data_IF_755872309804
#
_entry.id   IF_755872309804
#
_cell.length_a   1.000
_cell.length_b   1.000
_cell.length_c   1.000
_cell.angle_alpha   90.00
_cell.angle_beta   90.00
_cell.angle_gamma   90.00
#
_symmetry.space_group_name_H-M   'P 1'
#
loop_
_entity.id
_entity.type
_entity.pdbx_description
1 polymer ?
#
# COMPACT_ATOMS: atom_id res chain seq x y z
N UNK A 1 -18.76 -20.32 7.90
CA UNK A 1 -17.39 -19.57 7.65
C UNK A 1 -16.46 -20.01 6.98
N UNK A 2 -15.91 -18.89 6.09
CA UNK A 2 -14.81 -19.26 4.94
C UNK A 2 -13.50 -19.39 6.24
N UNK A 3 -12.93 -20.96 6.04
CA UNK A 3 -11.63 -21.50 6.47
C UNK A 3 -10.70 -21.61 5.86
N UNK A 4 -9.51 -21.80 6.17
CA UNK A 4 -8.17 -22.15 5.09
C UNK A 4 -9.04 -23.79 4.92
N UNK A 5 -9.04 -24.71 5.62
CA UNK A 5 -9.56 -26.03 5.02
C UNK A 5 -10.09 -25.90 3.98
N UNK A 6 -11.45 -25.18 4.04
CA UNK A 6 -12.46 -25.18 3.05
C UNK A 6 -11.99 -24.63 1.71
N UNK A 7 -10.75 -23.32 1.86
CA UNK A 7 -10.55 -22.71 0.90
C UNK A 7 -9.41 -23.63 -0.13
N UNK A 8 -8.73 -24.54 0.68
CA UNK A 8 -7.94 -25.71 0.53
C UNK A 8 -8.19 -27.17 -0.20
N UNK A 9 -9.45 -27.36 0.41
CA UNK A 9 -10.04 -27.83 -0.30
C UNK A 9 -10.99 -27.62 -2.01
N UNK A 10 -11.31 -26.79 -2.14
CA UNK A 10 -11.62 -25.85 -3.16
C UNK A 10 -11.02 -25.64 -4.32
N UNK A 11 -9.69 -24.79 -3.85
CA UNK A 11 -8.28 -24.09 -4.48
C UNK A 11 -7.19 -24.69 -4.61
N UNK A 12 -6.40 -24.56 -5.43
CA UNK A 12 -5.25 -24.18 -5.32
C UNK A 12 -4.58 -22.99 -5.45
N UNK A 13 -3.66 -22.51 -4.55
CA UNK A 13 -3.00 -21.45 -5.05
C UNK A 13 -2.19 -21.41 -6.48
N UNK A 14 -2.25 -20.46 -7.17
CA UNK A 14 -1.37 -20.34 -8.28
C UNK A 14 0.01 -18.99 -8.27
N UNK A 15 1.30 -19.75 -8.07
CA UNK A 15 2.52 -18.46 -7.95
C UNK A 15 1.84 -17.09 -8.44
N UNK A 16 1.02 -16.67 -9.25
CA UNK A 16 0.65 -15.16 -10.48
C UNK A 16 -0.07 -14.55 -9.12
N UNK A 17 -0.72 -15.14 -8.30
CA UNK A 17 -1.64 -14.67 -7.24
C UNK A 17 -3.11 -14.92 -7.44
N UNK A 18 -3.31 -16.03 -8.27
CA UNK A 18 -4.44 -16.21 -8.09
C UNK A 18 -5.02 -17.94 -7.83
N UNK A 19 -6.31 -18.20 -7.37
CA UNK A 19 -6.76 -19.46 -7.63
C UNK A 19 -6.80 -20.35 -8.77
N UNK A 20 -7.41 -21.49 -8.42
CA UNK A 20 -7.46 -22.61 -9.30
C UNK A 20 -8.07 -23.66 -8.53
N UNK A 21 -9.18 -23.84 -9.09
CA UNK A 21 -10.47 -24.83 -9.24
C UNK A 21 -10.35 -25.82 -9.08
N UNK A 22 -9.71 -26.83 -7.93
CA UNK A 22 -9.32 -28.12 -7.45
C UNK A 22 -10.64 -28.88 -9.21
N UNK A 23 -11.61 -29.06 -8.57
CA UNK A 23 -12.67 -29.47 -10.02
C UNK A 23 -12.59 -29.32 -10.94
N UNK A 24 -12.32 -28.71 -11.40
CA UNK A 24 -11.94 -28.37 -12.87
C UNK A 24 -10.92 -28.07 -13.51
N UNK A 25 -10.10 -27.87 -12.83
CA UNK A 25 -8.10 -27.20 -13.56
C UNK A 25 -8.55 -25.71 -13.85
N UNK A 26 -9.48 -24.98 -13.91
CA UNK A 26 -9.23 -23.45 -14.72
C UNK A 26 -9.13 -22.24 -13.54
N UNK A 27 -8.46 -21.88 -14.10
CA UNK A 27 -8.74 -20.53 -13.31
C UNK A 27 -10.01 -19.69 -12.51
N UNK A 28 -9.97 -19.31 -11.47
CA UNK A 28 -11.14 -18.64 -10.88
C UNK A 28 -10.91 -17.09 -11.68
N UNK A 29 -11.91 -17.00 -12.05
CA UNK A 29 -12.25 -15.23 -12.89
C UNK A 29 -12.78 -14.22 -11.39
N UNK A 30 -11.83 -13.37 -11.11
CA UNK A 30 -11.80 -12.27 -10.22
C UNK A 30 -12.92 -11.30 -10.91
N UNK A 31 -13.87 -10.83 -10.71
CA UNK A 31 -13.85 -9.08 -10.94
C UNK A 31 -13.43 -8.25 -10.11
N UNK A 32 -13.29 -7.09 -10.93
CA UNK A 32 -13.27 -5.81 -10.20
C UNK A 32 -14.65 -4.78 -10.73
N UNK A 33 -15.55 -4.56 -10.03
CA UNK A 33 -16.50 -3.71 -10.22
C UNK A 33 -16.56 -2.35 -10.55
N UNK A 34 -16.58 -1.58 -10.79
CA UNK A 34 -16.82 0.16 -11.48
C UNK A 34 -16.52 0.66 -8.96
N UNK A 35 -15.58 1.60 -9.17
CA UNK A 35 -15.45 1.67 -7.81
C UNK A 35 -15.51 1.04 -6.49
N UNK A 36 -14.36 -0.55 -6.66
CA UNK A 36 -13.81 -1.62 -6.32
C UNK A 36 -12.72 -0.98 -5.98
N UNK A 37 -12.02 -1.27 -4.77
CA UNK A 37 -10.69 -0.70 -4.54
C UNK A 37 -9.82 -2.26 -4.62
N UNK A 38 -10.16 -3.60 -4.58
CA UNK A 38 -10.04 -4.96 -4.87
C UNK A 38 -10.64 -5.61 -5.42
N UNK A 39 -10.01 -6.99 -6.20
CA UNK A 39 -10.20 -8.05 -7.10
C UNK A 39 -10.97 -8.37 -5.83
N UNK A 40 -12.26 -9.21 -6.53
CA UNK A 40 -13.44 -10.08 -5.38
C UNK A 40 -13.43 -11.35 -6.49
N UNK A 41 -13.23 -12.37 -5.66
CA UNK A 41 -13.51 -13.64 -5.32
C UNK A 41 -15.36 -14.41 -4.71
N UNK A 42 -15.97 -14.77 -5.61
CA UNK A 42 -17.28 -15.20 -4.85
C UNK A 42 -17.09 -16.84 -4.08
N UNK A 43 -17.40 -16.91 -3.03
CA UNK A 43 -17.34 -18.18 -2.20
C UNK A 43 -18.42 -18.70 -1.40
N UNK A 44 -18.79 -19.83 -1.38
CA UNK A 44 -20.39 -19.99 -0.74
C UNK A 44 -20.96 -18.79 -0.61
N UNK A 45 -21.59 -18.36 -1.80
CA UNK A 45 -22.26 -17.27 -2.50
C UNK A 45 -22.34 -16.12 -1.54
N UNK A 46 -20.99 -15.66 -0.96
CA UNK A 46 -20.56 -14.62 -0.38
C UNK A 46 -18.85 -14.32 -1.59
N UNK A 47 -19.28 -12.26 -1.24
CA UNK A 47 -18.01 -11.88 -1.86
C UNK A 47 -17.01 -11.69 -0.69
N UNK A 48 -15.79 -12.51 -1.32
CA UNK A 48 -14.15 -11.97 -0.37
C UNK A 48 -13.51 -11.08 -1.35
N UNK A 49 -12.51 -10.28 -0.82
CA UNK A 49 -11.40 -9.87 -1.40
C UNK A 49 -9.93 -11.38 -1.26
N UNK A 50 -10.34 -11.01 -2.73
CA UNK A 50 -8.82 -12.59 -3.14
C UNK A 50 -7.63 -12.14 -2.31
N UNK A 51 -7.33 -10.96 -2.28
CA UNK A 51 -5.37 -11.03 -1.31
C UNK A 51 -6.14 -11.76 -0.55
N UNK A 52 -7.00 -10.94 0.15
CA UNK A 52 -7.49 -12.28 1.63
C UNK A 52 -7.07 -13.43 1.78
N UNK A 53 -7.95 -14.12 0.81
CA UNK A 53 -8.31 -15.35 0.60
C UNK A 53 -6.99 -16.21 0.19
N UNK A 54 -6.35 -15.33 -0.43
CA UNK A 54 -4.92 -15.94 -0.46
C UNK A 54 -4.31 -15.97 0.82
N UNK A 55 -4.36 -14.95 1.23
CA UNK A 55 -3.65 -14.78 2.56
C UNK A 55 -4.03 -15.76 3.23
N UNK A 56 -5.31 -15.95 3.47
CA UNK A 56 -6.26 -17.09 4.69
C UNK A 56 -5.34 -18.39 4.19
N UNK A 57 -5.30 -18.84 2.89
CA UNK A 57 -5.29 -20.26 2.32
C UNK A 57 -4.27 -20.36 2.47
N UNK A 58 -2.78 -19.54 2.20
CA UNK A 58 -1.68 -19.77 2.75
C UNK A 58 -1.05 -19.54 4.56
N UNK A 59 -1.74 -18.84 4.94
CA UNK A 59 -0.99 -18.90 6.72
C UNK A 59 -2.04 -19.39 7.62
N UNK A 60 -2.79 -19.40 7.25
CA UNK A 60 -4.30 -19.99 8.03
C UNK A 60 -4.70 -19.21 8.85
N UNK A 61 -4.79 -18.02 8.76
CA UNK A 61 -5.43 -16.79 9.25
C UNK A 61 -5.46 -15.37 8.66
N UNK A 62 -6.24 -14.40 9.32
CA UNK A 62 -6.65 -13.32 8.65
C UNK A 62 -6.39 -12.06 9.44
N UNK A 63 -5.07 -11.33 9.07
CA UNK A 63 -4.90 -10.23 10.06
C UNK A 63 -6.30 -8.65 9.97
N UNK A 64 -5.56 -8.10 11.01
CA UNK A 64 -6.80 -7.17 10.72
C UNK A 64 -6.27 -6.26 9.70
N UNK A 65 -5.09 -5.95 8.77
CA UNK A 65 -5.16 -5.12 7.98
C UNK A 65 -4.53 -6.23 6.61
N UNK A 66 -4.17 -5.78 5.52
CA UNK A 66 -3.48 -6.30 4.52
C UNK A 66 -2.43 -5.48 3.78
N UNK A 67 -1.62 -5.30 3.46
CA UNK A 67 -0.84 -4.30 2.07
C UNK A 67 -0.19 -4.80 1.56
N UNK A 68 -0.23 -4.90 -0.12
CA UNK A 68 0.29 -4.64 -1.05
C UNK A 68 2.07 -4.17 -1.08
N UNK A 69 2.90 -4.53 -0.96
CA UNK A 69 4.31 -4.11 -0.79
C UNK A 69 4.28 -3.12 -2.02
N UNK A 70 4.39 -3.61 -3.25
CA UNK A 70 4.30 -2.76 -4.28
C UNK A 70 3.17 -1.43 -4.25
N UNK A 71 2.00 -1.43 -3.92
CA UNK A 71 0.88 -0.92 -4.23
C UNK A 71 0.13 -0.80 -4.84
N UNK A 72 0.50 -1.98 -5.55
CA UNK A 72 -0.76 -2.37 -6.75
C UNK A 72 -1.75 -3.55 -6.30
N UNK A 73 -3.16 -2.98 -6.27
CA UNK A 73 -3.97 -4.29 -5.48
C UNK A 73 -4.03 -5.30 -6.48
N UNK A 74 -3.76 -5.16 -7.75
CA UNK A 74 -3.81 -6.26 -8.13
C UNK A 74 -2.68 -7.52 -8.46
N UNK A 75 -1.60 -7.34 -7.73
CA UNK A 75 -0.52 -8.02 -7.59
C UNK A 75 -0.73 -8.84 -6.17
N UNK A 76 -1.71 -10.02 -6.54
CA UNK A 76 -1.63 -10.72 -5.17
C UNK A 76 -0.92 -11.93 -4.86
N UNK A 77 -0.06 -11.96 -5.46
CA UNK A 77 1.62 -12.59 -5.00
C UNK A 77 1.34 -12.72 -3.57
N UNK A 78 1.60 -14.30 -3.17
CA UNK A 78 1.71 -14.13 -1.57
C UNK A 78 2.77 -13.28 -1.01
N UNK A 79 4.37 -13.41 -1.81
CA UNK A 79 5.44 -12.16 -1.55
C UNK A 79 5.16 -11.05 -1.64
N UNK A 80 4.06 -10.72 -2.46
CA UNK A 80 3.16 -9.45 -2.27
C UNK A 80 3.03 -8.47 -0.86
N UNK A 81 2.16 -9.82 -0.42
CA UNK A 81 1.45 -9.22 0.54
C UNK A 81 1.89 -9.41 1.89
N UNK A 82 1.58 -8.31 2.45
CA UNK A 82 2.21 -8.50 4.10
C UNK A 82 1.04 -7.99 5.35
N UNK A 83 1.66 -8.61 6.19
CA UNK A 83 -0.01 -7.96 7.33
C UNK A 83 1.01 -6.40 7.44
N UNK A 84 -0.05 -5.35 8.06
CA UNK A 84 0.34 -4.16 8.85
C UNK A 84 -0.53 -3.82 9.79
N UNK A 85 -0.47 -2.70 9.83
CA UNK A 85 -1.26 -1.67 10.85
C UNK A 85 -1.89 -1.06 9.93
N UNK A 86 -2.78 -0.12 10.54
CA UNK A 86 -3.80 0.89 9.35
C UNK A 86 -2.52 2.29 9.19
N UNK A 87 -1.92 2.35 10.24
CA UNK A 87 -1.03 3.71 9.89
C UNK A 87 0.26 2.77 9.30
N UNK A 88 1.10 1.87 8.96
CA UNK A 88 1.88 1.21 7.77
C UNK A 88 1.71 1.19 6.71
N UNK A 89 -0.12 1.06 6.35
CA UNK A 89 -0.49 1.03 5.18
C UNK A 89 -0.83 2.17 4.57
N UNK A 90 -1.05 3.51 5.55
CA UNK A 90 -1.05 4.65 5.03
C UNK A 90 0.55 5.35 4.92
N UNK A 91 1.35 4.65 5.14
CA UNK A 91 2.92 5.12 4.99
C UNK A 91 3.30 4.41 3.17
N UNK A 92 2.69 3.67 2.55
CA UNK A 92 3.21 2.98 1.38
C UNK A 92 1.73 3.64 0.88
N UNK A 93 1.56 4.59 0.93
CA UNK A 93 0.44 5.39 -0.34
C UNK A 93 1.17 6.05 -1.29
N UNK A 94 0.86 5.81 -2.46
CA UNK A 94 1.65 7.25 -3.18
C UNK A 94 1.11 8.16 -3.07
N UNK A 95 2.61 8.81 -3.58
CA UNK A 95 2.06 10.61 -3.69
C UNK A 95 0.95 11.20 -4.26
N UNK A 96 0.51 12.39 -3.75
CA UNK A 96 -1.07 12.79 -4.27
C UNK A 96 -0.44 13.68 -5.50
N UNK A 97 -1.26 13.55 -6.14
CA UNK A 97 -1.01 14.38 -7.81
C UNK A 97 -1.00 15.64 -7.60
N UNK A 98 -2.11 15.99 -6.55
CA UNK A 98 -2.24 17.23 -6.01
C UNK A 98 -1.35 18.25 -5.26
N UNK A 99 0.15 17.40 -4.89
CA UNK A 99 0.70 18.36 -4.59
C UNK A 99 1.49 19.53 -5.57
N UNK A 100 2.03 20.76 -5.25
CA UNK A 100 3.21 21.41 -5.71
C UNK A 100 4.33 20.78 -6.19
N UNK A 101 4.53 20.03 -5.31
CA UNK A 101 6.01 19.16 -5.22
C UNK A 101 5.54 17.75 -5.97
N UNK A 102 6.29 17.71 -7.12
CA UNK A 102 6.18 15.56 -7.56
C UNK A 102 6.44 14.80 -6.80
N UNK A 103 7.49 15.53 -5.22
CA UNK A 103 7.87 14.54 -4.50
C UNK A 103 7.16 13.95 -3.63
N UNK A 104 7.41 12.92 -2.77
CA UNK A 104 6.63 12.18 -1.99
C UNK A 104 7.09 13.03 -0.34
N UNK A 105 6.49 13.82 0.63
CA UNK A 105 6.74 14.53 1.45
C UNK A 105 7.57 15.35 2.04
N UNK A 106 7.57 16.55 0.42
CA UNK A 106 8.32 17.05 0.11
C UNK A 106 6.61 18.50 0.02
N UNK A 107 6.88 19.69 0.44
CA UNK A 107 6.11 20.97 -0.07
C UNK A 107 6.54 22.25 0.07
N UNK A 108 6.41 23.25 -0.95
CA UNK A 108 6.37 24.16 -0.74
C UNK A 108 6.01 25.32 0.77
N UNK A 109 7.15 25.51 0.90
CA UNK A 109 6.06 26.67 2.12
C UNK A 109 5.39 27.28 2.07
N UNK A 110 4.16 28.20 2.79
CA UNK A 110 3.43 28.75 2.28
C UNK A 110 3.93 29.71 2.61
N UNK A 111 3.35 30.94 1.33
CA UNK A 111 3.97 32.58 1.30
C UNK A 111 3.64 32.81 2.82
N UNK A 112 5.20 34.18 3.00
CA UNK A 112 5.27 34.74 4.39
C UNK A 112 4.75 35.88 3.85
N UNK A 113 4.48 36.94 4.80
CA UNK A 113 3.89 38.17 4.88
C UNK A 113 5.08 38.80 4.29
N UNK A 114 6.10 38.78 4.35
CA UNK A 114 7.06 39.44 3.98
C UNK A 114 7.64 39.05 2.27
N UNK A 115 7.41 39.63 1.42
CA UNK A 115 7.85 39.22 0.33
C UNK A 115 8.78 38.82 -0.19
N UNK A 116 10.43 39.16 0.09
CA UNK A 116 11.39 38.79 -0.21
C UNK A 116 12.08 37.76 0.47
N UNK A 117 11.34 37.07 1.29
CA UNK A 117 11.51 36.01 1.86
C UNK A 117 11.10 34.81 0.69
N UNK A 118 12.25 34.08 0.17
CA UNK A 118 12.13 32.94 -0.61
C UNK A 118 11.51 31.97 0.35
N UNK A 119 10.47 31.19 -0.56
CA UNK A 119 10.05 30.11 -0.23
C UNK A 119 10.95 28.78 -0.43
N UNK A 120 11.18 28.02 0.98
CA UNK A 120 11.83 26.57 0.49
C UNK A 120 10.82 25.88 0.61
N UNK A 121 11.91 25.03 0.04
CA UNK A 121 10.68 23.13 0.25
C UNK A 121 10.94 22.58 1.60
N UNK A 122 9.92 22.51 2.01
CA UNK A 122 10.05 21.59 3.21
C UNK A 122 9.32 20.29 3.46
N UNK A 123 10.56 19.21 3.98
CA UNK A 123 10.25 17.82 4.30
C UNK A 123 9.44 17.76 5.75
N UNK A 124 8.68 16.76 5.57
CA UNK A 124 7.91 16.03 6.81
C UNK A 124 7.56 15.10 6.79
N UNK A 125 7.51 14.33 8.05
CA UNK A 125 6.95 12.93 7.90
C UNK A 125 5.97 12.25 9.01
N UNK A 126 5.05 12.01 8.27
CA UNK A 126 4.38 10.71 9.59
C UNK A 126 5.08 10.28 10.55
N UNK A 127 5.19 10.01 11.81
CA UNK A 127 6.22 9.09 12.40
C UNK A 127 5.36 9.05 14.03
N UNK A 128 5.48 7.87 14.12
CA UNK A 128 4.26 7.47 15.16
C UNK A 128 2.76 8.41 14.80
N UNK A 129 2.33 8.41 14.00
CA UNK A 129 1.04 9.16 14.04
C UNK A 129 1.23 11.05 14.60
N UNK A 130 2.46 11.06 14.31
CA UNK A 130 2.92 12.80 14.64
C UNK A 130 3.45 13.13 13.78
N UNK A 131 3.05 14.48 12.99
CA UNK A 131 3.87 14.90 11.78
C UNK A 131 5.41 15.67 12.60
N UNK A 132 6.51 15.16 11.96
CA UNK A 132 7.74 15.96 12.37
C UNK A 132 8.08 16.60 11.04
N UNK A 133 8.70 17.86 11.67
CA UNK A 133 9.53 18.53 10.70
C UNK A 133 10.89 17.89 10.11
N UNK A 134 11.80 17.68 9.47
CA UNK A 134 12.70 17.30 9.19
C UNK A 134 13.84 18.52 8.59
N UNK A 135 13.48 19.24 7.26
CA UNK A 135 13.74 20.27 7.37
C UNK A 135 13.49 21.23 6.42
N UNK A 136 14.32 22.43 5.99
CA UNK A 136 13.85 22.94 4.86
C UNK A 136 14.83 23.51 3.98
N UNK A 137 14.82 23.46 2.74
CA UNK A 137 15.78 23.75 1.44
C UNK A 137 15.58 24.29 0.27
N UNK A 138 16.63 24.74 -0.05
CA UNK A 138 15.86 26.19 -1.15
C UNK A 138 16.13 24.71 -2.69
N UNK A 139 16.64 23.84 -2.46
CA UNK A 139 16.78 22.97 -3.85
C UNK A 139 15.51 21.88 -3.58
N UNK A 140 15.14 21.57 -4.55
CA UNK A 140 13.89 20.66 -4.62
C UNK A 140 14.37 19.00 -4.59
N UNK A 141 15.28 19.02 -5.08
CA UNK A 141 16.03 17.84 -5.53
C UNK A 141 16.94 17.64 -3.65
N UNK A 142 17.34 18.72 -3.19
CA UNK A 142 18.33 17.93 -2.02
C UNK A 142 17.01 17.43 -1.35
N UNK A 143 15.82 18.42 -1.04
CA UNK A 143 14.56 18.17 -0.30
C UNK A 143 13.84 16.83 -0.39
N UNK A 144 14.18 16.14 -1.43
CA UNK A 144 13.27 15.03 -2.00
C UNK A 144 14.70 13.91 -1.73
N UNK A 145 15.94 14.16 -1.36
CA UNK A 145 17.17 13.29 -0.95
C UNK A 145 16.96 13.03 0.43
N UNK A 146 16.79 14.00 1.11
CA UNK A 146 16.45 13.68 2.59
C UNK A 146 15.29 13.39 3.09
N UNK A 147 14.38 13.32 1.83
CA UNK A 147 12.83 12.95 2.57
C UNK A 147 13.09 11.33 2.29
N UNK A 148 14.03 11.25 1.27
CA UNK A 148 14.46 9.89 1.04
C UNK A 148 14.78 8.78 2.34
N UNK A 149 15.74 9.40 2.78
CA UNK A 149 17.01 8.64 3.35
C UNK A 149 15.71 8.99 4.60
N UNK A 150 15.58 10.28 5.16
CA UNK A 150 14.19 10.17 6.34
C UNK A 150 13.03 9.00 6.38
N UNK A 151 12.28 8.93 4.98
CA UNK A 151 11.81 7.67 5.44
C UNK A 151 12.46 5.84 5.14
N UNK A 152 13.85 6.00 4.97
CA UNK A 152 14.07 4.78 5.09
C UNK A 152 14.20 4.28 6.23
N UNK A 153 14.96 5.59 7.11
CA UNK A 153 15.19 5.53 8.76
C UNK A 153 13.87 5.50 9.49
N UNK A 154 12.35 6.36 9.04
CA UNK A 154 11.31 5.91 10.08
C UNK A 154 10.31 5.00 9.90
N UNK A 155 10.29 4.59 8.40
CA UNK A 155 9.23 4.09 7.84
C UNK A 155 9.95 2.54 7.68
N UNK A 156 11.29 2.57 7.22
CA UNK A 156 11.61 1.20 7.00
C UNK A 156 11.43 0.12 5.85
N UNK A 157 10.65 -0.79 6.05
CA UNK A 157 10.26 -1.56 5.55
C UNK A 157 9.22 -1.21 4.53
N UNK A 158 8.14 -0.47 4.97
CA UNK A 158 6.82 0.58 4.59
C UNK A 158 7.53 2.05 3.98
N UNK A 159 8.37 2.05 4.03
CA UNK A 159 9.02 3.28 3.12
C UNK A 159 8.37 2.75 1.64
N UNK A 160 8.05 4.35 1.03
CA UNK A 160 7.53 4.46 -0.84
C UNK A 160 7.92 5.59 -1.23
N UNK A 161 9.12 5.60 -2.05
CA UNK A 161 9.18 6.77 -2.44
C UNK A 161 8.94 7.14 -3.78
N UNK A 162 7.60 6.65 -4.46
CA UNK A 162 7.05 7.20 -5.34
C UNK A 162 5.54 6.69 -5.07
#
# INVERSE_FOLDING_TARGET
MITQESLKQLFDYHPNGYFVRKRTGKAVVCSMNKGQRYLKIYIFGKSASLHRMIFLHQHGYLPKCLDHIDGNRENNKIENLREATQQQNCLNSKHKSHSKSPYKNVYLQPPTKNPEWKRNWVVSLMINGTRKYIGSFEDIELADLVAHEARDKFHGQYARHF
#
